data_IF_603655828709
#
_entry.id   IF_603655828709
#
_cell.length_a   1.000
_cell.length_b   1.000
_cell.length_c   1.000
_cell.angle_alpha   90.00
_cell.angle_beta   90.00
_cell.angle_gamma   90.00
#
_symmetry.space_group_name_H-M   'P 1'
#
loop_
_entity.id
_entity.type
_entity.pdbx_description
1 polymer ?
#
# COMPACT_ATOMS: atom_id res chain seq x y z
N UNK A 1 -41.85 -43.92 63.52
CA UNK A 1 -41.15 -42.53 62.81
C UNK A 1 -40.34 -42.76 62.00
N UNK A 2 -40.26 -42.33 60.87
CA UNK A 2 -38.83 -42.53 60.04
C UNK A 2 -38.09 -41.49 59.55
N UNK A 3 -37.23 -41.03 59.46
CA UNK A 3 -36.47 -39.87 59.02
C UNK A 3 -36.30 -40.04 57.31
N UNK A 4 -37.40 -38.85 56.33
CA UNK A 4 -37.12 -39.49 54.72
C UNK A 4 -36.17 -38.46 54.72
N UNK A 5 -35.41 -38.88 53.71
CA UNK A 5 -33.75 -38.50 53.50
C UNK A 5 -33.88 -37.64 51.69
N UNK A 6 -33.77 -36.31 52.23
CA UNK A 6 -33.85 -35.75 50.68
C UNK A 6 -32.83 -35.30 50.29
N UNK A 7 -32.65 -36.26 48.71
CA UNK A 7 -31.39 -36.08 47.74
C UNK A 7 -31.57 -34.78 47.34
N UNK A 8 -30.21 -33.90 47.67
CA UNK A 8 -30.32 -32.62 46.80
C UNK A 8 -29.30 -32.96 45.47
N UNK A 9 -30.00 -32.89 44.22
CA UNK A 9 -28.88 -32.97 42.94
C UNK A 9 -28.77 -31.72 42.55
N UNK A 10 -27.51 -31.71 42.60
CA UNK A 10 -26.49 -29.97 42.29
C UNK A 10 -26.67 -29.86 40.55
N UNK A 11 -27.49 -29.44 40.26
CA UNK A 11 -26.89 -29.13 38.44
C UNK A 11 -25.92 -27.99 38.81
N UNK A 12 -24.79 -28.83 37.94
CA UNK A 12 -23.69 -28.04 37.72
C UNK A 12 -23.60 -27.43 36.16
N UNK A 13 -24.25 -25.98 36.44
CA UNK A 13 -24.48 -25.29 35.51
C UNK A 13 -22.99 -24.67 35.09
N UNK A 14 -22.35 -25.49 34.46
CA UNK A 14 -20.98 -24.81 33.32
C UNK A 14 -21.31 -23.40 33.07
N UNK A 15 -20.83 -22.13 33.81
CA UNK A 15 -21.13 -21.00 32.87
C UNK A 15 -19.61 -21.07 32.34
N UNK A 16 -19.51 -21.35 31.21
CA UNK A 16 -18.58 -20.94 29.75
C UNK A 16 -18.87 -19.43 30.00
N UNK A 17 -17.39 -18.79 30.78
CA UNK A 17 -16.68 -17.57 30.56
C UNK A 17 -17.02 -16.89 28.92
N UNK A 18 -17.87 -16.46 28.68
CA UNK A 18 -17.93 -15.33 27.41
C UNK A 18 -16.86 -14.38 27.44
N UNK A 19 -15.50 -14.44 26.88
CA UNK A 19 -15.04 -13.38 27.64
C UNK A 19 -15.42 -11.97 26.94
N UNK A 20 -15.97 -11.46 27.82
CA UNK A 20 -16.86 -9.71 26.95
C UNK A 20 -15.28 -9.42 26.42
N UNK A 21 -15.07 -9.08 24.68
CA UNK A 21 -13.96 -8.37 24.26
C UNK A 21 -14.30 -7.34 25.10
N UNK A 22 -12.80 -7.06 25.76
CA UNK A 22 -12.59 -5.89 26.40
C UNK A 22 -11.96 -4.66 25.42
N UNK A 23 -11.51 -3.23 25.42
CA UNK A 23 -11.42 -2.33 24.43
C UNK A 23 -10.09 -2.85 24.18
N UNK A 24 -9.14 -3.27 24.61
CA UNK A 24 -7.99 -3.82 24.21
C UNK A 24 -8.02 -5.27 23.55
N UNK A 25 -9.02 -6.02 22.80
CA UNK A 25 -8.66 -6.81 21.74
C UNK A 25 -9.05 -6.13 20.67
N UNK A 26 -8.74 -5.35 20.08
CA UNK A 26 -8.90 -4.55 18.69
C UNK A 26 -7.18 -4.46 18.10
N UNK A 27 -7.06 -4.93 16.64
CA UNK A 27 -5.74 -4.22 16.44
C UNK A 27 -5.73 -3.01 15.53
N UNK A 28 -4.79 -2.27 16.45
CA UNK A 28 -4.83 -0.97 15.72
C UNK A 28 -3.48 -1.36 14.10
N UNK A 29 -4.29 -0.92 13.26
CA UNK A 29 -3.42 -1.11 11.86
C UNK A 29 -3.29 0.22 10.92
N UNK A 30 -2.01 0.84 10.37
CA UNK A 30 -1.78 1.72 9.64
C UNK A 30 -1.82 1.21 8.57
N UNK A 31 -2.35 1.26 7.27
CA UNK A 31 -2.03 0.97 5.72
C UNK A 31 -2.40 1.88 4.99
N UNK A 32 -1.52 1.60 4.03
CA UNK A 32 -1.42 2.51 2.70
C UNK A 32 -2.99 2.36 1.94
N UNK A 33 -3.63 3.54 1.72
CA UNK A 33 -5.17 4.20 1.67
C UNK A 33 -5.80 3.31 0.56
N UNK A 34 -4.85 2.98 -0.67
CA UNK A 34 -4.67 1.75 -1.78
C UNK A 34 -5.46 0.34 -1.54
N UNK A 35 -5.53 0.06 0.01
CA UNK A 35 -5.73 -1.07 0.68
C UNK A 35 -7.19 -1.30 1.35
N UNK A 36 -7.77 0.23 1.19
CA UNK A 36 -8.75 0.57 2.18
C UNK A 36 -10.61 -0.49 1.62
N UNK A 37 -10.46 -0.91 0.59
CA UNK A 37 -11.04 -1.97 0.94
C UNK A 37 -10.83 -3.63 0.75
N UNK A 38 -10.04 -3.98 0.40
CA UNK A 38 -9.20 -5.17 0.90
C UNK A 38 -8.84 -5.37 2.20
N UNK A 39 -9.16 -4.30 3.02
CA UNK A 39 -8.36 -4.13 4.39
C UNK A 39 -9.96 -4.31 5.46
N UNK A 40 -10.92 -3.72 4.54
CA UNK A 40 -11.99 -4.43 4.94
C UNK A 40 -12.83 -5.34 5.12
N UNK A 41 -12.40 -6.11 3.89
CA UNK A 41 -12.74 -7.55 3.68
C UNK A 41 -11.52 -8.76 4.54
N UNK A 42 -10.32 -8.45 4.79
CA UNK A 42 -9.99 -8.73 5.69
C UNK A 42 -10.38 -8.30 6.90
N UNK A 43 -10.52 -7.46 7.47
CA UNK A 43 -10.81 -7.00 8.78
C UNK A 43 -12.29 -8.04 9.33
N UNK A 44 -13.39 -8.31 8.25
CA UNK A 44 -14.60 -8.97 8.24
C UNK A 44 -13.99 -10.20 8.79
N UNK A 45 -13.30 -10.75 8.05
CA UNK A 45 -12.58 -12.28 7.66
C UNK A 45 -11.95 -12.75 8.68
N UNK A 46 -11.03 -12.25 9.34
CA UNK A 46 -10.40 -12.21 10.63
C UNK A 46 -11.05 -12.03 11.53
N UNK A 47 -12.22 -10.75 12.10
CA UNK A 47 -13.27 -11.02 13.03
C UNK A 47 -13.73 -12.16 13.00
N UNK A 48 -14.28 -12.59 12.12
CA UNK A 48 -15.42 -13.81 11.74
C UNK A 48 -14.03 -14.94 12.72
N UNK A 49 -12.96 -15.09 12.02
CA UNK A 49 -11.90 -16.54 12.48
C UNK A 49 -11.54 -16.18 13.86
N UNK A 50 -11.36 -14.85 14.33
CA UNK A 50 -10.39 -15.13 15.65
C UNK A 50 -11.26 -14.23 16.80
N UNK A 51 -12.59 -13.38 16.22
CA UNK A 51 -13.36 -12.39 17.17
C UNK A 51 -12.83 -11.20 17.31
N UNK A 52 -11.58 -11.26 17.22
CA UNK A 52 -10.90 -9.90 17.38
C UNK A 52 -11.32 -8.63 16.19
N UNK A 53 -11.37 -7.46 16.32
CA UNK A 53 -11.31 -6.25 15.85
C UNK A 53 -10.31 -5.74 15.16
N UNK A 54 -10.41 -5.19 13.74
CA UNK A 54 -9.69 -4.48 12.94
C UNK A 54 -10.03 -2.96 13.11
N UNK A 55 -8.71 -2.07 13.37
CA UNK A 55 -8.76 -0.64 13.72
C UNK A 55 -8.17 -0.24 12.75
N UNK A 56 -8.69 0.15 11.25
CA UNK A 56 -7.87 0.67 9.96
C UNK A 56 -7.80 2.18 10.04
N UNK A 57 -6.54 2.56 9.47
CA UNK A 57 -6.19 4.19 9.25
C UNK A 57 -5.39 3.92 8.26
N UNK A 58 -6.67 4.21 7.30
CA UNK A 58 -5.99 4.10 5.72
C UNK A 58 -4.99 5.61 5.79
N UNK A 59 -3.50 5.73 4.84
CA UNK A 59 -3.15 7.27 5.09
C UNK A 59 -2.02 6.73 3.64
N UNK A 60 -1.58 7.24 3.13
CA UNK A 60 -0.30 7.66 2.20
C UNK A 60 1.11 6.77 3.06
N UNK A 61 1.63 5.61 2.64
CA UNK A 61 2.47 4.88 3.20
C UNK A 61 3.01 6.14 3.98
N UNK A 62 4.00 7.14 3.23
CA UNK A 62 5.75 8.10 3.60
C UNK A 62 4.52 8.62 5.05
N UNK A 63 3.51 9.10 4.72
CA UNK A 63 2.86 9.87 5.71
C UNK A 63 2.69 9.19 7.23
N UNK A 64 2.46 7.92 7.44
CA UNK A 64 2.07 7.49 7.99
C UNK A 64 3.11 6.60 8.95
N UNK A 65 4.46 6.54 8.12
CA UNK A 65 5.51 5.98 8.68
C UNK A 65 6.24 7.42 9.29
N UNK A 66 5.84 8.36 9.31
CA UNK A 66 5.94 9.58 9.83
C UNK A 66 5.31 10.05 10.89
N UNK A 67 4.49 9.55 11.05
CA UNK A 67 3.85 9.75 12.94
C UNK A 67 3.26 8.66 13.39
N UNK A 68 4.08 7.40 13.15
CA UNK A 68 4.86 6.21 13.99
C UNK A 68 6.24 6.89 14.85
N UNK A 69 6.69 7.25 13.61
CA UNK A 69 8.18 7.95 13.80
C UNK A 69 8.26 8.83 15.06
N UNK A 70 7.31 9.81 14.83
CA UNK A 70 7.55 10.77 15.67
C UNK A 70 6.30 10.60 17.29
N UNK A 71 6.17 9.54 17.41
CA UNK A 71 5.48 8.99 18.04
C UNK A 71 3.93 9.19 18.21
N UNK A 72 3.63 10.00 17.41
CA UNK A 72 2.04 10.73 17.29
C UNK A 72 1.55 9.20 17.01
N UNK A 73 0.92 8.04 16.34
CA UNK A 73 0.58 7.17 16.39
C UNK A 73 1.10 5.68 16.81
N UNK A 74 0.66 4.89 17.59
CA UNK A 74 1.35 3.68 18.02
C UNK A 74 0.45 2.30 17.35
N UNK A 75 0.41 2.06 16.30
CA UNK A 75 0.01 1.04 15.31
C UNK A 75 0.07 -0.49 15.67
N UNK A 76 -0.38 -1.49 15.38
CA UNK A 76 0.44 -2.74 16.16
C UNK A 76 0.82 -3.22 14.16
N UNK A 77 0.05 -2.82 13.64
CA UNK A 77 0.47 -3.21 11.81
C UNK A 77 0.94 -1.89 11.30
N UNK A 78 2.21 -2.09 10.51
CA UNK A 78 1.98 -0.64 9.56
C UNK A 78 2.49 -1.88 8.26
N UNK A 79 1.29 -1.17 7.43
CA UNK A 79 1.59 -1.84 6.03
C UNK A 79 1.48 -1.10 5.09
N UNK A 80 2.39 -1.34 4.05
CA UNK A 80 3.42 0.33 3.28
C UNK A 80 2.94 -0.81 1.68
N UNK A 81 2.65 0.10 0.80
CA UNK A 81 2.78 -0.09 -0.97
C UNK A 81 4.02 -0.07 -1.34
N UNK A 82 5.27 0.47 -0.68
CA UNK A 82 6.08 -0.01 -0.93
C UNK A 82 7.14 -0.28 0.33
N UNK A 83 8.34 -1.16 0.07
CA UNK A 83 9.10 -1.76 0.94
C UNK A 83 10.12 -0.48 1.16
N UNK A 84 10.56 0.59 0.07
CA UNK A 84 11.58 1.08 0.13
C UNK A 84 10.90 2.50 1.85
N UNK A 85 10.03 2.59 2.53
CA UNK A 85 9.59 3.41 3.13
C UNK A 85 9.35 3.04 4.62
N UNK A 86 10.24 1.79 4.74
CA UNK A 86 10.44 0.77 5.99
C UNK A 86 11.39 1.87 6.80
N UNK A 87 12.33 1.81 6.40
CA UNK A 87 13.45 2.44 7.35
C UNK A 87 12.79 4.00 7.66
N UNK A 88 11.93 4.52 7.23
CA UNK A 88 10.95 6.04 7.54
C UNK A 88 10.45 5.82 9.16
N UNK A 89 10.33 4.67 9.41
CA UNK A 89 9.74 4.40 11.00
C UNK A 89 10.51 4.63 11.87
N UNK A 90 11.98 4.89 11.02
CA UNK A 90 13.41 5.54 12.18
C UNK A 90 13.98 4.57 13.09
N UNK A 91 13.59 4.76 14.84
CA UNK A 91 13.70 3.79 15.73
C UNK A 91 12.82 2.73 15.84
N UNK A 92 11.96 2.84 15.33
CA UNK A 92 10.49 1.96 15.29
C UNK A 92 10.74 0.92 14.56
N UNK A 93 11.76 0.94 13.42
CA UNK A 93 11.71 -0.06 12.57
C UNK A 93 12.28 -1.25 13.46
N UNK A 94 11.85 -2.25 12.92
CA UNK A 94 11.94 -3.93 13.46
C UNK A 94 13.14 -4.04 13.09
N UNK A 95 13.21 -3.66 11.45
CA UNK A 95 14.69 -4.41 10.65
C UNK A 95 14.10 -5.38 9.74
N UNK A 96 12.83 -5.70 9.76
CA UNK A 96 12.10 -6.97 8.86
C UNK A 96 10.54 -6.76 8.41
N UNK A 97 10.33 -6.98 7.14
CA UNK A 97 9.09 -7.13 7.08
C UNK A 97 8.15 -8.43 6.37
N UNK A 98 7.08 -8.58 5.77
CA UNK A 98 6.76 -9.65 5.02
C UNK A 98 5.78 -8.74 3.86
N UNK A 99 6.70 -9.04 2.91
CA UNK A 99 5.78 -8.55 1.35
C UNK A 99 4.64 -9.60 0.87
N UNK A 100 3.68 -9.21 1.10
CA UNK A 100 2.43 -10.12 0.67
C UNK A 100 1.74 -9.77 -0.19
N UNK A 101 1.86 -8.96 -1.07
CA UNK A 101 1.27 -8.80 -2.21
C UNK A 101 1.88 -7.99 -3.33
N UNK A 102 1.36 -7.75 -4.54
CA UNK A 102 2.05 -6.72 -5.45
C UNK A 102 0.72 -6.35 -6.67
N UNK A 103 0.92 -5.51 -7.19
CA UNK A 103 0.57 -4.55 -7.61
C UNK A 103 0.88 -4.00 -8.98
N UNK A 104 0.52 -3.74 -10.20
CA UNK A 104 0.26 -2.59 -10.77
C UNK A 104 -0.42 -1.46 -11.02
N UNK A 105 0.53 -0.23 -11.49
CA UNK A 105 -0.13 1.45 -12.07
C UNK A 105 -1.07 0.83 -13.47
N UNK A 106 -1.85 1.67 -13.39
CA UNK A 106 -3.04 1.86 -14.47
C UNK A 106 -3.48 3.28 -14.26
N UNK A 107 -4.11 4.00 -15.58
CA UNK A 107 -4.66 5.19 -15.48
C UNK A 107 -6.48 4.42 -15.07
N UNK A 108 -6.60 5.30 -14.19
CA UNK A 108 -8.45 4.86 -13.54
C UNK A 108 -9.29 5.98 -13.85
N UNK A 109 -10.35 6.00 -14.69
CA UNK A 109 -11.40 6.48 -15.56
C UNK A 109 -12.88 5.93 -14.69
N UNK A 110 -13.87 7.15 -15.14
CA UNK A 110 -15.47 6.96 -14.36
C UNK A 110 -16.02 7.43 -16.01
N UNK A 111 -17.13 6.96 -15.95
CA UNK A 111 -18.67 7.15 -16.61
C UNK A 111 -18.77 8.80 -16.42
N UNK A 112 -18.37 9.62 -16.05
CA UNK A 112 -18.34 11.07 -15.54
C UNK A 112 -17.23 11.82 -16.28
N UNK A 113 -16.36 10.83 -16.85
CA UNK A 113 -15.20 11.85 -17.37
C UNK A 113 -15.44 12.44 -18.82
N UNK A 114 -15.09 13.52 -18.90
CA UNK A 114 -15.45 14.64 -20.55
C UNK A 114 -15.14 14.37 -21.62
N UNK A 115 -13.81 13.58 -21.05
CA UNK A 115 -13.32 12.21 -22.30
C UNK A 115 -12.91 11.30 -22.23
N UNK A 116 -14.44 10.62 -21.97
CA UNK A 116 -14.63 9.15 -21.83
C UNK A 116 -14.20 8.77 -23.14
N UNK A 117 -14.66 8.74 -24.27
CA UNK A 117 -14.27 8.22 -25.68
C UNK A 117 -12.62 7.89 -25.92
N UNK A 118 -11.91 9.23 -25.47
CA UNK A 118 -11.02 8.84 -25.75
C UNK A 118 -9.80 7.64 -24.77
N UNK A 119 -10.33 7.93 -23.29
CA UNK A 119 -10.03 7.27 -22.40
C UNK A 119 -10.32 5.61 -22.80
N UNK A 120 -11.77 4.93 -23.55
CA UNK A 120 -11.58 4.01 -23.99
C UNK A 120 -10.92 4.22 -25.37
N UNK A 121 -10.73 4.70 -26.01
CA UNK A 121 -9.83 4.50 -26.95
C UNK A 121 -8.28 4.20 -26.98
N UNK A 122 -7.99 4.73 -25.56
CA UNK A 122 -6.57 3.94 -25.11
C UNK A 122 -6.59 3.38 -24.95
N UNK A 123 -7.91 2.47 -23.83
CA UNK A 123 -8.05 1.06 -23.25
C UNK A 123 -8.21 0.35 -24.49
N UNK A 124 -8.33 0.53 -25.11
CA UNK A 124 -8.24 -0.12 -26.32
C UNK A 124 -7.15 -0.19 -27.66
N UNK A 125 -6.30 0.20 -26.77
CA UNK A 125 -4.71 0.53 -27.67
C UNK A 125 -4.91 1.51 -29.07
N UNK A 126 -5.92 1.84 -29.25
CA UNK A 126 -6.07 2.38 -30.40
C UNK A 126 -5.60 4.31 -30.42
N UNK A 127 -5.19 4.57 -28.99
CA UNK A 127 -4.95 6.19 -28.73
C UNK A 127 -3.69 5.35 -27.50
N UNK A 128 -2.45 6.67 -28.00
CA UNK A 128 -1.61 6.34 -26.96
C UNK A 128 -1.93 6.93 -25.92
N UNK A 129 -2.10 6.91 -24.44
CA UNK A 129 -2.44 7.35 -23.29
C UNK A 129 -1.67 8.72 -23.17
N UNK A 130 -0.50 8.94 -23.15
CA UNK A 130 -0.03 10.52 -23.12
C UNK A 130 -1.03 11.17 -23.86
N UNK A 131 -1.17 11.29 -25.33
CA UNK A 131 -1.51 11.76 -26.05
C UNK A 131 -3.66 12.42 -25.72
N UNK A 132 -3.94 11.40 -24.89
CA UNK A 132 -5.10 11.41 -24.38
C UNK A 132 -4.74 12.65 -23.17
N UNK A 133 -4.24 12.15 -22.49
CA UNK A 133 -4.16 13.22 -20.66
C UNK A 133 -3.08 14.45 -21.47
N UNK A 134 -2.67 14.66 -22.24
CA UNK A 134 -2.15 15.84 -23.04
C UNK A 134 -3.47 16.72 -23.91
N UNK A 135 -4.53 16.56 -23.95
CA UNK A 135 -5.57 16.92 -24.37
C UNK A 135 -5.72 18.21 -23.95
N UNK A 136 -6.03 19.67 -24.37
CA UNK A 136 -6.73 20.49 -23.80
C UNK A 136 -7.92 20.11 -22.69
N UNK A 137 -7.43 21.07 -21.54
CA UNK A 137 -8.56 20.65 -20.06
C UNK A 137 -9.09 19.53 -19.76
N UNK A 138 -8.01 18.46 -19.80
CA UNK A 138 -7.59 17.10 -19.63
C UNK A 138 -6.81 17.13 -17.91
N UNK A 139 -8.03 17.14 -16.98
CA UNK A 139 -7.96 16.96 -15.56
C UNK A 139 -7.31 15.59 -15.18
N UNK A 140 -5.82 15.56 -14.71
CA UNK A 140 -4.85 14.67 -14.59
C UNK A 140 -4.72 14.55 -12.84
N UNK A 141 -5.86 13.54 -12.17
CA UNK A 141 -5.33 13.42 -10.82
C UNK A 141 -3.86 12.41 -10.42
N UNK A 142 -3.48 12.55 -9.54
CA UNK A 142 -2.04 12.08 -8.88
C UNK A 142 -2.23 12.41 -7.01
N UNK A 143 -1.69 11.78 -6.73
CA UNK A 143 -1.18 12.07 -4.99
C UNK A 143 0.36 12.63 -5.04
N UNK A 144 0.66 13.00 -3.62
CA UNK A 144 1.83 13.99 -3.37
C UNK A 144 3.05 12.97 -3.20
N UNK A 145 3.96 13.38 -3.83
CA UNK A 145 5.24 12.07 -4.08
C UNK A 145 5.66 12.20 -2.89
N UNK A 146 5.86 13.08 -1.90
CA UNK A 146 6.18 13.34 -0.72
C UNK A 146 5.30 12.55 0.15
N UNK A 147 4.53 12.43 0.62
CA UNK A 147 3.65 11.81 1.56
C UNK A 147 3.15 10.19 0.81
N UNK A 148 3.28 9.78 -0.48
CA UNK A 148 2.67 8.57 -0.91
C UNK A 148 3.24 7.85 -1.95
N UNK A 149 3.85 6.86 -1.90
CA UNK A 149 4.39 6.40 -3.21
C UNK A 149 3.78 6.06 -4.29
N UNK A 150 2.61 6.14 -4.49
CA UNK A 150 1.78 6.08 -5.51
C UNK A 150 1.68 7.60 -6.32
N UNK A 151 2.31 8.77 -6.12
CA UNK A 151 2.87 10.03 -6.69
C UNK A 151 4.26 9.96 -6.81
N UNK A 152 5.71 9.37 -6.29
CA UNK A 152 6.51 9.40 -7.13
C UNK A 152 6.39 8.31 -8.45
N UNK A 153 5.83 7.29 -7.84
CA UNK A 153 5.69 6.10 -8.88
C UNK A 153 4.91 6.63 -10.30
N UNK A 154 4.24 7.69 -10.22
CA UNK A 154 3.27 8.22 -11.01
C UNK A 154 4.58 8.79 -11.85
N UNK A 155 5.51 9.41 -11.32
CA UNK A 155 6.27 10.66 -11.79
C UNK A 155 7.60 9.34 -12.44
N UNK A 156 7.56 8.19 -11.80
CA UNK A 156 8.52 7.19 -12.74
C UNK A 156 7.78 7.03 -13.93
N UNK A 157 6.66 5.99 -14.25
CA UNK A 157 5.64 6.17 -14.86
C UNK A 157 5.84 7.41 -16.17
N UNK A 158 5.84 8.33 -15.97
CA UNK A 158 5.91 9.55 -16.87
C UNK A 158 7.05 9.69 -17.51
N UNK A 159 8.11 9.17 -16.77
CA UNK A 159 9.29 9.59 -17.77
C UNK A 159 9.52 7.87 -18.10
N UNK A 160 8.90 7.35 -17.94
CA UNK A 160 9.29 6.01 -18.62
C UNK A 160 8.46 5.99 -19.92
N UNK A 161 7.61 6.54 -19.85
CA UNK A 161 6.22 7.25 -21.10
C UNK A 161 7.00 7.87 -21.86
N UNK A 162 7.85 8.90 -21.52
CA UNK A 162 8.78 9.86 -22.27
C UNK A 162 9.82 9.08 -22.73
N UNK A 163 10.70 8.14 -22.39
CA UNK A 163 11.80 6.70 -23.12
C UNK A 163 10.63 6.24 -24.33
N UNK A 164 9.83 5.47 -23.52
CA UNK A 164 9.12 4.77 -24.41
C UNK A 164 8.25 5.45 -26.11
N UNK A 165 7.63 6.74 -25.79
CA UNK A 165 6.70 7.41 -26.69
C UNK A 165 7.70 8.96 -27.28
N UNK A 166 8.53 9.37 -26.83
CA UNK A 166 9.21 10.34 -27.01
C UNK A 166 7.95 11.66 -26.76
N UNK A 167 7.73 12.94 -27.38
CA UNK A 167 9.23 13.40 -27.62
C UNK A 167 9.94 13.92 -26.47
N UNK A 168 11.28 14.14 -25.97
CA UNK A 168 11.51 14.65 -24.82
C UNK A 168 11.17 16.14 -24.08
N UNK A 169 10.81 15.97 -23.00
CA UNK A 169 9.68 16.68 -22.69
C UNK A 169 8.49 16.32 -21.57
N UNK A 170 8.16 15.09 -22.50
CA UNK A 170 6.76 14.64 -22.31
C UNK A 170 6.69 14.37 -20.61
N UNK A 171 6.83 14.17 -20.19
CA UNK A 171 7.00 13.86 -18.44
C UNK A 171 6.93 14.96 -17.85
N UNK A 172 7.52 16.12 -17.69
CA UNK A 172 7.20 17.78 -17.96
C UNK A 172 6.04 18.31 -18.18
N UNK A 173 5.93 17.89 -18.94
CA UNK A 173 4.42 18.37 -20.17
C UNK A 173 3.29 17.87 -19.28
N UNK A 174 3.23 16.67 -18.81
CA UNK A 174 2.21 15.77 -18.27
C UNK A 174 2.11 16.59 -16.56
N UNK A 175 3.25 16.70 -16.10
CA UNK A 175 3.23 16.99 -14.27
C UNK A 175 3.14 18.62 -14.75
N UNK A 176 2.98 19.38 -15.67
CA UNK A 176 2.72 21.05 -15.14
C UNK A 176 1.43 21.63 -15.23
N UNK A 177 0.80 20.28 -14.84
CA UNK A 177 -0.80 20.41 -14.69
C UNK A 177 -1.63 21.05 -16.47
N UNK A 178 -1.52 20.62 -17.18
CA UNK A 178 -2.58 21.65 -18.45
C UNK A 178 -3.48 22.02 -18.72
N UNK A 179 -4.54 21.84 -17.63
CA UNK A 179 -5.82 21.78 -17.29
C UNK A 179 -5.74 23.49 -16.53
N UNK A 180 -4.37 23.81 -15.83
CA UNK A 180 -4.03 24.82 -15.12
C UNK A 180 -4.92 24.64 -13.60
N UNK A 181 -5.49 23.86 -13.31
CA UNK A 181 -6.36 22.97 -12.03
C UNK A 181 -5.26 22.38 -11.35
N UNK A 182 -5.33 22.03 -9.59
CA UNK A 182 -4.55 21.26 -8.98
C UNK A 182 -5.00 19.70 -9.27
N UNK A 183 -4.01 19.02 -9.57
CA UNK A 183 -3.51 17.95 -9.82
C UNK A 183 -3.19 16.73 -8.52
N UNK A 184 -2.88 17.70 -7.86
CA UNK A 184 -2.37 16.82 -6.56
C UNK A 184 -3.42 16.75 -5.32
N UNK A 185 -3.77 15.44 -5.08
CA UNK A 185 -4.69 15.23 -3.78
C UNK A 185 -4.31 14.36 -3.16
N UNK A 186 -5.04 13.78 -1.75
CA UNK A 186 -4.95 13.17 -0.63
C UNK A 186 -5.06 11.76 -1.64
N UNK A 187 -4.38 10.69 -1.17
CA UNK A 187 -5.68 9.45 -1.80
C UNK A 187 -6.37 8.37 -1.52
N UNK A 188 -7.36 8.96 -0.66
CA UNK A 188 -8.41 9.06 -0.38
C UNK A 188 -9.55 9.74 -0.97
N UNK A 189 -8.93 10.45 -1.82
CA UNK A 189 -10.04 11.90 -2.35
C UNK A 189 -9.97 11.31 -3.66
N UNK A 190 -9.12 10.22 -4.54
CA UNK A 190 -9.51 10.58 -5.88
C UNK A 190 -10.16 9.82 -6.61
N UNK A 191 -10.48 8.77 -5.75
CA UNK A 191 -11.59 8.01 -6.40
C UNK A 191 -13.12 8.70 -6.76
N UNK A 192 -13.04 9.37 -5.48
CA UNK A 192 -14.08 10.45 -5.30
C UNK A 192 -14.42 10.91 -7.12
N UNK A 193 -13.57 11.82 -6.99
CA UNK A 193 -13.10 12.79 -7.59
C UNK A 193 -13.60 12.55 -9.58
N UNK A 194 -12.73 10.97 -9.63
CA UNK A 194 -13.17 10.53 -10.90
C UNK A 194 -13.99 9.56 -11.16
N UNK A 195 -14.84 9.35 -10.20
CA UNK A 195 -16.25 8.60 -10.01
C UNK A 195 -17.40 10.33 -10.45
N UNK A 196 -16.99 11.46 -9.46
CA UNK A 196 -17.61 12.65 -9.56
C UNK A 196 -17.59 13.21 -11.14
N UNK A 197 -16.66 13.04 -11.70
CA UNK A 197 -15.83 13.53 -13.33
C UNK A 197 -15.61 15.17 -12.64
N UNK A 198 -14.89 15.51 -11.59
CA UNK A 198 -14.17 16.41 -11.21
C UNK A 198 -12.64 16.40 -11.63
N UNK A 199 -12.08 15.10 -11.48
CA UNK A 199 -11.26 14.64 -12.67
C UNK A 199 -11.48 13.91 -13.60
N UNK A 200 -10.73 13.84 -15.13
CA UNK A 200 -10.99 13.19 -16.05
C UNK A 200 -10.58 12.00 -15.98
N UNK A 201 -9.54 11.47 -14.84
CA UNK A 201 -8.31 9.95 -15.04
C UNK A 201 -7.58 10.06 -13.98
N UNK A 202 -7.09 9.37 -13.18
CA UNK A 202 -6.02 9.29 -12.06
C UNK A 202 -5.45 8.27 -12.13
N UNK A 203 -3.89 8.19 -11.39
CA UNK A 203 -3.13 7.33 -11.45
C UNK A 203 -3.86 6.32 -9.90
N UNK A 204 -3.33 5.27 -10.20
CA UNK A 204 -4.15 4.21 -9.35
C UNK A 204 -3.41 3.01 -9.48
N UNK A 205 -3.19 2.36 -8.40
CA UNK A 205 -3.35 0.62 -8.48
C UNK A 205 -4.40 0.20 -9.49
N UNK A 206 -4.37 -1.41 -9.79
CA UNK A 206 -5.20 -1.93 -10.67
C UNK A 206 -5.85 -2.52 -10.05
N UNK A 207 -5.50 -3.23 -8.06
CA UNK A 207 -6.94 -3.63 -7.46
C UNK A 207 -7.74 -2.93 -7.07
N UNK A 208 -7.01 -1.32 -6.83
CA UNK A 208 -7.58 -0.21 -6.62
C UNK A 208 -8.60 -0.04 -7.14
N UNK A 209 -8.34 0.82 -8.30
CA UNK A 209 -9.26 0.95 -9.71
C UNK A 209 -10.45 0.23 -9.44
N UNK A 210 -9.99 -1.69 -9.86
CA UNK A 210 -10.95 -2.62 -9.81
C UNK A 210 -11.82 -2.41 -8.84
N UNK A 211 -11.57 -2.31 -7.54
CA UNK A 211 -12.52 -2.41 -5.97
C UNK A 211 -13.46 -1.25 -6.19
N UNK A 212 -13.11 0.05 -6.91
CA UNK A 212 -13.54 1.28 -6.92
C UNK A 212 -14.79 1.49 -7.79
N UNK A 213 -14.35 0.18 -8.85
CA UNK A 213 -15.78 0.33 -9.90
C UNK A 213 -15.36 1.12 -10.95
N UNK A 214 -13.75 1.86 -11.08
CA UNK A 214 -13.27 2.19 -11.90
C UNK A 214 -12.91 1.89 -13.41
N UNK A 215 -13.10 2.57 -14.79
CA UNK A 215 -12.41 1.72 -15.66
C UNK A 215 -10.91 1.73 -15.84
N UNK A 216 -10.18 1.14 -16.70
CA UNK A 216 -8.98 1.59 -16.36
C UNK A 216 -8.23 1.69 -17.90
N UNK A 217 -6.90 2.35 -18.13
CA UNK A 217 -6.12 2.41 -19.21
C UNK A 217 -4.71 1.40 -18.60
N UNK A 218 -4.54 0.65 -19.39
CA UNK A 218 -3.28 -0.57 -18.89
C UNK A 218 -2.38 0.40 -18.99
N UNK A 219 -1.30 0.33 -18.57
CA UNK A 219 -0.17 0.90 -18.66
C UNK A 219 0.97 -0.28 -19.06
N UNK A 220 2.17 0.07 -20.65
CA UNK A 220 2.72 -1.32 -20.99
C UNK A 220 3.91 -1.59 -19.64
N UNK A 221 4.42 -2.48 -19.38
CA UNK A 221 5.91 -2.85 -19.25
C UNK A 221 7.10 -1.89 -19.83
N UNK A 222 8.06 -1.08 -18.71
CA UNK A 222 7.71 -1.42 -17.48
C UNK A 222 7.45 -0.22 -16.49
N UNK A 223 6.40 0.85 -17.40
CA UNK A 223 5.60 1.67 -17.06
C UNK A 223 4.37 1.46 -15.85
N UNK A 224 3.70 -0.16 -15.86
CA UNK A 224 2.79 -0.13 -14.77
C UNK A 224 3.58 -0.81 -13.43
N UNK A 225 5.11 -0.97 -13.62
CA UNK A 225 5.91 -1.47 -12.25
C UNK A 225 5.32 -2.14 -11.60
N UNK A 226 4.78 -3.37 -12.09
CA UNK A 226 4.12 -4.79 -11.60
C UNK A 226 5.31 -5.99 -11.95
N UNK A 227 5.80 -5.63 -13.18
CA UNK A 227 6.75 -6.98 -13.20
C UNK A 227 8.08 -7.16 -12.20
N UNK A 228 8.24 -8.45 -11.38
CA UNK A 228 9.87 -8.14 -10.64
C UNK A 228 10.76 -8.55 -11.93
N UNK A 229 10.96 -8.93 -12.87
CA UNK A 229 11.49 -8.91 -14.05
C UNK A 229 11.94 -7.63 -14.57
N UNK A 230 11.38 -6.56 -14.19
CA UNK A 230 11.33 -4.77 -14.79
C UNK A 230 12.46 -4.45 -13.95
N UNK A 231 12.40 -5.21 -12.05
CA UNK A 231 13.79 -4.31 -11.20
C UNK A 231 14.92 -3.82 -12.16
N UNK A 232 15.81 -4.25 -12.42
CA UNK A 232 17.20 -3.48 -13.40
C UNK A 232 16.71 -2.25 -14.00
N UNK A 233 15.36 -2.46 -14.64
CA UNK A 233 15.41 -1.46 -15.80
C UNK A 233 14.98 -0.07 -15.04
N UNK A 234 14.17 -0.32 -14.21
CA UNK A 234 13.57 0.60 -12.85
C UNK A 234 14.25 1.32 -11.85
N UNK A 235 15.41 0.51 -11.33
CA UNK A 235 16.38 1.21 -10.46
C UNK A 235 17.41 1.87 -10.62
N UNK A 236 17.34 2.60 -11.94
CA UNK A 236 17.80 3.88 -12.72
C UNK A 236 17.00 5.05 -12.43
N UNK A 237 15.52 5.03 -11.76
CA UNK A 237 15.19 6.30 -11.84
C UNK A 237 14.55 6.52 -10.27
N UNK A 238 14.43 8.12 -9.85
CA UNK A 238 14.88 8.41 -8.51
C UNK A 238 14.01 9.44 -8.85
N UNK A 239 13.76 9.56 -7.21
CA UNK A 239 12.70 10.63 -6.87
C UNK A 239 13.57 10.78 -5.46
N UNK A 240 13.75 12.49 -5.55
CA UNK A 240 14.00 13.11 -4.61
C UNK A 240 12.66 13.89 -4.05
N UNK A 241 12.71 13.78 -2.59
CA UNK A 241 11.45 14.47 -2.13
C UNK A 241 12.11 15.83 -1.51
N UNK A 242 11.09 16.61 -1.09
CA UNK A 242 11.23 18.27 -0.91
C UNK A 242 12.49 17.93 0.38
N UNK A 243 12.39 17.54 1.48
CA UNK A 243 13.07 17.28 2.58
C UNK A 243 14.18 16.47 2.16
N UNK A 244 14.48 15.77 0.87
CA UNK A 244 16.24 15.34 0.75
C UNK A 244 16.19 13.86 0.09
N UNK A 245 15.08 13.01 0.78
CA UNK A 245 15.12 11.87 0.98
C UNK A 245 15.45 11.30 -0.76
N UNK A 246 15.36 10.00 -0.83
CA UNK A 246 15.88 9.56 -2.25
C UNK A 246 14.83 8.12 -2.59
N UNK A 247 14.19 7.66 -3.13
CA UNK A 247 13.17 7.08 -3.56
C UNK A 247 14.11 6.59 -4.97
N UNK A 248 13.86 5.32 -5.10
CA UNK A 248 14.11 4.39 -6.14
C UNK A 248 13.11 3.73 -6.77
N UNK A 249 12.72 3.54 -8.35
CA UNK A 249 12.09 2.62 -8.53
C UNK A 249 11.83 1.37 -8.67
N UNK A 250 11.35 0.61 -8.01
CA UNK A 250 11.17 -0.67 -7.95
C UNK A 250 9.87 -1.38 -8.27
N UNK A 251 9.55 -2.63 -8.54
CA UNK A 251 8.39 -3.16 -8.66
C UNK A 251 7.46 -3.08 -7.58
N UNK A 252 6.38 -2.71 -7.65
CA UNK A 252 5.33 -2.40 -6.61
C UNK A 252 5.17 -3.70 -5.60
N UNK A 253 5.45 -3.54 -4.47
CA UNK A 253 5.20 -4.65 -3.56
C UNK A 253 4.17 -3.76 -2.01
N UNK A 254 3.32 -4.57 -1.67
CA UNK A 254 2.90 -4.27 -0.11
C UNK A 254 3.67 -5.05 0.79
N UNK A 255 4.03 -4.85 1.91
CA UNK A 255 4.90 -5.37 2.87
C UNK A 255 4.04 -4.77 4.29
N UNK A 256 3.85 -5.49 4.93
CA UNK A 256 3.47 -5.53 6.37
C UNK A 256 4.56 -5.71 7.52
N UNK A 257 4.63 -5.02 8.55
CA UNK A 257 5.90 -4.95 9.99
C UNK A 257 4.96 -4.86 11.53
N UNK A 258 5.36 -5.27 12.08
CA UNK A 258 5.37 -4.78 13.47
C UNK A 258 5.83 -3.51 14.05
N UNK A 259 5.71 -2.65 14.07
CA UNK A 259 6.71 -1.68 14.69
C UNK A 259 6.90 -1.87 16.43
N UNK A 260 8.40 -1.46 16.33
CA UNK A 260 8.88 -1.53 17.70
C UNK A 260 8.08 -1.11 18.97
N UNK A 261 7.13 0.12 18.23
CA UNK A 261 6.24 0.81 19.31
C UNK A 261 5.06 0.56 19.47
N UNK A 262 4.55 -0.72 18.95
CA UNK A 262 3.17 -1.63 18.49
C UNK A 262 2.95 -1.66 20.09
N UNK A 263 1.57 -1.24 20.63
CA UNK A 263 1.09 -1.77 22.23
C UNK A 263 0.73 -3.33 22.68
N UNK A 264 0.53 -3.67 21.33
CA UNK A 264 0.06 -5.47 21.30
C UNK A 264 1.25 -5.85 20.08
N UNK A 265 2.36 -6.17 19.90
CA UNK A 265 3.03 -7.11 18.75
C UNK A 265 2.85 -8.20 18.47
N UNK A 266 1.82 -9.21 19.50
CA UNK A 266 1.76 -10.48 19.14
C UNK A 266 0.32 -10.17 18.51
N UNK A 267 -0.56 -9.34 18.49
CA UNK A 267 -2.02 -9.15 17.91
C UNK A 267 -1.41 -9.07 16.47
N UNK A 268 -0.45 -8.08 16.16
CA UNK A 268 -0.05 -7.40 15.06
C UNK A 268 0.48 -8.70 14.29
N UNK A 269 1.25 -9.57 14.75
CA UNK A 269 2.08 -10.56 14.17
C UNK A 269 0.44 -11.50 13.80
N UNK A 270 0.05 -11.89 14.92
CA UNK A 270 -1.40 -12.87 14.17
C UNK A 270 -2.00 -12.23 13.14
N UNK A 271 -2.28 -10.97 12.94
CA UNK A 271 -2.87 -10.64 11.80
C UNK A 271 -2.22 -10.68 10.85
N UNK A 272 -1.01 -10.29 10.58
CA UNK A 272 0.04 -10.31 9.27
C UNK A 272 0.03 -11.89 8.91
N UNK A 273 0.12 -12.72 10.09
CA UNK A 273 0.04 -13.91 9.33
C UNK A 273 -1.58 -14.86 9.26
N UNK A 274 -2.58 -14.01 9.53
CA UNK A 274 -3.53 -14.09 8.59
C UNK A 274 -3.41 -13.65 6.88
N UNK A 275 -2.97 -12.72 7.17
CA UNK A 275 -2.52 -12.21 5.30
C UNK A 275 -2.43 -12.33 4.51
N UNK A 276 -1.15 -13.58 5.28
CA UNK A 276 -0.23 -14.51 4.55
C UNK A 276 -0.39 -15.69 4.39
N UNK A 277 -1.63 -16.19 5.40
CA UNK A 277 -2.12 -17.40 5.31
C UNK A 277 -3.40 -17.93 4.20
N UNK A 278 -3.80 -18.85 3.96
CA UNK A 278 -4.85 -19.38 2.62
C UNK A 278 -6.32 -18.60 2.49
N UNK A 279 -6.48 -18.17 3.71
CA UNK A 279 -7.48 -17.13 3.79
C UNK A 279 -7.37 -15.60 3.69
N UNK A 280 -6.42 -15.13 4.09
CA UNK A 280 -6.18 -14.19 3.65
C UNK A 280 -5.72 -13.77 2.45
N UNK A 281 -4.84 -14.22 1.94
CA UNK A 281 -4.75 -14.77 0.40
C UNK A 281 -5.87 -15.01 -0.53
N UNK A 282 -6.70 -15.86 -0.33
CA UNK A 282 -8.64 -15.62 -1.47
C UNK A 282 -8.69 -14.21 -0.89
N UNK A 283 -8.63 -13.48 0.08
CA UNK A 283 -9.47 -12.56 0.17
C UNK A 283 -8.64 -11.61 -0.43
N UNK A 284 -7.71 -11.35 -0.47
CA UNK A 284 -6.59 -10.32 -1.40
C UNK A 284 -6.56 -10.64 -2.99
N UNK A 285 -6.55 -12.10 -3.30
CA UNK A 285 -6.86 -12.48 -4.61
C UNK A 285 -8.46 -11.92 -5.05
N UNK A 286 -9.12 -12.39 -4.46
CA UNK A 286 -10.45 -11.55 -4.76
C UNK A 286 -10.47 -10.24 -4.97
N UNK A 287 -9.71 -9.41 -4.40
CA UNK A 287 -9.49 -7.92 -4.51
C UNK A 287 -8.68 -7.26 -5.36
N UNK A 288 -8.62 -8.97 -6.04
CA UNK A 288 -7.37 -8.28 -7.78
C UNK A 288 -5.70 -8.15 -6.90
N UNK A 289 -5.38 -8.35 -5.93
CA UNK A 289 -3.72 -8.54 -5.97
C UNK A 289 -3.30 -10.42 -6.22
N UNK A 290 -2.35 -9.86 -6.28
CA UNK A 290 -1.27 -11.17 -6.65
C UNK A 290 -0.41 -11.50 -5.23
N UNK A 291 -0.69 -12.30 -4.85
CA UNK A 291 -0.37 -12.65 -3.58
C UNK A 291 1.10 -13.28 -3.43
N UNK A 292 1.76 -13.60 -2.20
CA UNK A 292 2.81 -14.03 -1.79
C UNK A 292 3.70 -14.17 -0.09
N UNK A 293 4.48 -14.65 0.52
CA UNK A 293 4.71 -14.17 1.21
C UNK A 293 6.67 -14.21 0.82
N UNK A 294 6.88 -13.01 1.37
CA UNK A 294 8.52 -13.04 1.12
C UNK A 294 9.02 -12.21 2.23
N UNK A 295 9.98 -12.77 3.03
CA UNK A 295 10.52 -12.03 3.92
C UNK A 295 11.92 -11.14 3.37
N UNK A 296 11.66 -9.88 4.09
CA UNK A 296 12.11 -8.78 3.78
C UNK A 296 13.29 -8.27 5.04
N UNK A 297 14.44 -8.29 5.05
CA UNK A 297 15.18 -7.67 6.00
C UNK A 297 15.73 -9.06 6.75
N UNK A 298 15.74 -8.69 8.47
CA UNK A 298 16.42 -9.63 9.21
C UNK A 298 15.86 -10.70 9.61
N UNK A 299 15.96 -12.12 8.76
CA UNK A 299 14.66 -13.00 9.23
C UNK A 299 15.25 -13.55 10.80
N UNK A 300 16.45 -13.33 11.55
CA UNK A 300 16.41 -13.54 12.87
C UNK A 300 15.53 -12.96 14.04
N UNK A 301 14.85 -11.49 13.41
CA UNK A 301 14.27 -10.53 14.15
C UNK A 301 12.90 -11.11 14.16
N UNK A 302 12.22 -11.71 12.54
CA UNK A 302 10.48 -11.99 12.16
C UNK A 302 10.22 -13.14 13.44
N UNK A 303 8.89 -12.49 13.91
CA UNK A 303 8.36 -13.80 14.50
C UNK A 303 8.38 -15.07 14.16
N UNK A 304 8.17 -16.40 15.32
CA UNK A 304 8.77 -17.76 14.82
C UNK A 304 7.17 -18.14 14.13
N UNK A 305 5.78 -17.62 14.63
CA UNK A 305 4.58 -17.48 13.93
C UNK A 305 4.19 -17.30 12.08
N UNK A 306 5.13 -16.43 12.12
CA UNK A 306 5.50 -15.71 10.44
C UNK A 306 6.09 -16.37 9.75
N UNK A 307 7.02 -17.05 10.61
CA UNK A 307 8.21 -17.91 9.77
C UNK A 307 7.28 -18.87 9.19
N UNK A 308 6.64 -19.71 9.87
CA UNK A 308 6.01 -21.07 9.79
C UNK A 308 4.73 -21.02 8.72
N UNK A 309 4.59 -19.85 8.85
CA UNK A 309 3.12 -19.73 7.84
C UNK A 309 4.01 -18.99 5.82
N UNK A 310 4.79 -18.34 6.07
CA UNK A 310 5.36 -17.82 4.97
C UNK A 310 6.16 -19.54 4.37
N UNK A 311 7.19 -19.90 5.12
CA UNK A 311 7.59 -21.33 4.59
C UNK A 311 6.72 -22.33 4.58
N UNK A 312 5.05 -22.36 4.48
CA UNK A 312 4.40 -23.06 4.37
C UNK A 312 3.50 -23.10 2.74
N UNK A 313 3.49 -21.25 2.82
CA UNK A 313 3.27 -20.68 1.16
C UNK A 313 4.23 -20.92 0.46
N UNK A 314 6.05 -21.17 0.64
CA UNK A 314 6.35 -21.23 -0.47
C UNK A 314 6.66 -22.43 -0.62
N UNK A 315 6.49 -23.31 0.18
CA UNK A 315 6.34 -24.93 -0.19
C UNK A 315 5.02 -25.02 -1.35
N UNK A 316 4.12 -24.37 -0.95
CA UNK A 316 3.23 -24.80 -2.05
C UNK A 316 3.18 -23.74 -3.39
N UNK A 317 4.18 -22.96 -3.83
CA UNK A 317 4.86 -22.53 -4.81
C UNK A 317 6.11 -22.68 -5.10
N UNK A 318 7.07 -23.07 -4.21
CA UNK A 318 7.88 -24.04 -5.28
C UNK A 318 9.37 -22.96 -5.36
N UNK A 319 9.14 -21.87 -4.28
CA UNK A 319 10.30 -20.91 -4.34
C UNK A 319 10.72 -20.30 -3.03
N UNK A 320 11.51 -20.63 -2.43
CA UNK A 320 12.22 -19.50 -1.44
C UNK A 320 13.08 -18.28 -2.33
N UNK A 321 12.49 -17.70 -2.05
CA UNK A 321 13.16 -16.22 -2.49
C UNK A 321 13.62 -15.40 -1.23
N UNK A 322 14.95 -14.92 -1.11
CA UNK A 322 15.29 -14.12 0.34
C UNK A 322 16.14 -13.03 -0.56
N UNK A 323 15.35 -12.16 -0.87
CA UNK A 323 15.39 -10.73 -1.50
C UNK A 323 15.92 -10.14 -0.76
N UNK A 324 17.46 -9.38 -1.02
CA UNK A 324 17.94 -8.39 -0.28
C UNK A 324 17.28 -7.09 0.16
N UNK A 325 17.19 -6.85 1.35
CA UNK A 325 16.79 -5.53 1.67
C UNK A 325 17.01 -4.45 0.03
N UNK A 326 15.60 -3.71 0.39
CA UNK A 326 16.17 -2.58 -0.75
C UNK A 326 17.34 -1.63 -0.06
N UNK A 327 18.11 -1.27 -0.79
CA UNK A 327 18.96 -0.24 -0.59
C UNK A 327 18.17 0.54 0.46
N UNK A 328 19.15 1.17 2.22
CA UNK A 328 18.59 2.11 2.55
C UNK A 328 18.57 3.60 2.00
N UNK A 329 17.29 4.03 2.55
CA UNK A 329 17.26 5.57 1.70
C UNK A 329 18.11 6.33 2.27
N UNK A 330 19.08 6.76 1.91
CA UNK A 330 19.81 7.89 2.04
C UNK A 330 19.29 9.05 2.77
N UNK A 331 19.63 8.60 3.84
CA UNK A 331 19.09 9.87 5.10
C UNK A 331 20.12 11.48 5.13
N UNK A 332 20.81 11.00 4.52
CA UNK A 332 21.86 12.40 5.06
C UNK A 332 21.91 13.49 4.01
N UNK A 333 21.31 14.42 4.86
CA UNK A 333 21.14 15.63 4.70
C UNK A 333 22.09 16.43 3.83
N UNK A 334 21.97 16.88 2.35
CA UNK A 334 22.37 17.54 1.10
C UNK A 334 23.21 18.52 2.17
N UNK A 335 24.77 18.81 1.79
CA UNK A 335 25.43 19.88 1.90
C UNK A 335 24.56 21.27 2.05
N UNK A 336 24.64 21.91 2.97
CA UNK A 336 24.23 23.26 2.79
C UNK A 336 24.59 23.85 2.05
N UNK A 337 24.23 24.66 1.11
CA UNK A 337 24.85 25.22 0.46
C UNK A 337 25.13 27.11 0.70
N UNK A 338 26.30 27.35 0.03
CA UNK A 338 26.88 28.42 0.36
C UNK A 338 26.26 29.70 0.64
N UNK A 339 26.35 29.92 2.02
CA UNK A 339 25.10 31.63 2.45
C UNK A 339 25.84 32.91 1.57
N UNK A 340 24.97 32.88 0.59
CA UNK A 340 25.73 34.32 -0.49
C UNK A 340 25.28 35.63 0.27
N UNK A 341 26.41 36.10 1.10
CA UNK A 341 26.38 37.33 1.61
C UNK A 341 25.83 38.40 0.52
N UNK A 342 25.09 39.73 1.05
CA UNK A 342 24.77 40.25 -0.09
C UNK A 342 25.62 41.11 -0.05
N UNK A 343 25.59 41.90 -1.17
CA UNK A 343 26.46 43.03 -1.87
C UNK A 343 26.42 44.21 -1.26
N UNK A 344 27.51 44.99 -1.24
CA UNK A 344 27.21 46.14 -0.50
C UNK A 344 26.65 47.59 -1.25
#
# INVERSE_FOLDING_TARGET
MCPVAVLVMGVATGAGCRRVAGENDAVDVTYAASLTVAMANVASRFREQTGREVRGDPRGSVAGAHLIREGVWRPDVYITADPATLPLLGDHDPGWAIVFARGELVLGYGDASRHLAALDSAKAGLLRWPDVVLRPGFRLGRTDPDLDPKGYRAIFAFRLAEELYGPRGLAARILSEPSGERSVFPEEHLSARVLTGSLDAAVFYLAEASQQGLRHVPLPRPLNQGDPADAAALARLEYRTSDGRLFRAAPIAYAATVPLNSPDPRAGAELIAFLVGEDGNAVLEESGFVTGGTVLGDVSRVPALLLDVVAAGDVADGRVRRSPRAAPVDTTPGPSGPTGSPPP
#
